data_IF_014909420514
#
_entry.id   IF_014909420514
#
_cell.length_a   1.000
_cell.length_b   1.000
_cell.length_c   1.000
_cell.angle_alpha   90.00
_cell.angle_beta   90.00
_cell.angle_gamma   90.00
#
_symmetry.space_group_name_H-M   'P 1'
#
loop_
_entity.id
_entity.type
_entity.pdbx_description
1 polymer ?
#
# COMPACT_ATOMS: atom_id res chain seq x y z
N UNK A 1 -27.51 38.04 -3.81
CA UNK A 1 -26.77 39.27 -4.74
C UNK A 1 -26.07 39.97 -3.75
N UNK A 2 -25.08 40.14 -4.39
CA UNK A 2 -23.61 41.22 -3.52
C UNK A 2 -22.78 40.30 -2.22
N UNK A 3 -21.69 40.01 -2.55
CA UNK A 3 -20.32 40.38 -3.26
C UNK A 3 -20.20 41.64 -2.05
N UNK A 4 -18.73 41.81 -1.28
CA UNK A 4 -17.72 41.37 -1.63
C UNK A 4 -16.54 41.95 -1.08
N UNK A 5 -15.04 41.54 -0.19
CA UNK A 5 -13.89 42.52 -0.70
C UNK A 5 -13.71 42.85 1.20
N UNK A 6 -12.67 43.26 1.63
CA UNK A 6 -11.64 43.46 1.37
C UNK A 6 -10.13 42.60 1.92
N UNK A 7 -9.22 42.07 1.68
CA UNK A 7 -7.77 42.26 2.52
C UNK A 7 -7.25 43.71 3.04
N UNK A 8 -6.62 43.10 3.90
CA UNK A 8 -5.26 44.18 3.86
C UNK A 8 -3.75 43.14 4.40
N UNK A 9 -3.14 42.83 3.06
CA UNK A 9 -1.57 43.00 3.46
C UNK A 9 -0.82 43.67 4.25
N UNK A 10 0.22 43.38 5.05
CA UNK A 10 1.24 44.02 4.98
C UNK A 10 2.52 43.22 5.14
N UNK A 11 3.38 43.98 3.96
CA UNK A 11 4.39 43.35 3.47
C UNK A 11 5.74 44.20 3.99
N UNK A 12 6.79 43.91 4.52
CA UNK A 12 8.20 44.42 4.41
C UNK A 12 9.72 43.83 4.32
N UNK A 13 10.50 44.91 4.16
CA UNK A 13 10.99 44.54 2.87
C UNK A 13 12.41 43.99 3.03
N UNK A 14 13.17 44.00 1.49
CA UNK A 14 14.63 42.90 1.39
C UNK A 14 15.38 43.71 0.43
N UNK A 15 16.82 43.82 1.17
CA UNK A 15 17.91 44.21 0.26
C UNK A 15 18.70 44.71 0.84
N UNK A 16 19.87 45.03 0.98
CA UNK A 16 20.87 43.94 0.12
C UNK A 16 22.58 44.24 0.91
N UNK A 17 23.88 44.24 0.46
CA UNK A 17 25.13 43.29 1.05
C UNK A 17 26.04 44.26 1.46
N UNK A 18 27.19 43.36 2.11
CA UNK A 18 28.51 43.92 2.47
C UNK A 18 29.17 42.69 3.05
N UNK A 19 30.34 42.61 2.14
CA UNK A 19 31.62 41.20 2.29
C UNK A 19 32.78 41.44 2.93
N UNK A 20 34.05 40.90 3.30
CA UNK A 20 34.29 39.74 4.01
C UNK A 20 35.48 40.26 5.09
N UNK A 21 35.48 39.23 5.85
CA UNK A 21 36.58 39.50 6.50
C UNK A 21 37.06 38.02 7.51
N UNK A 22 38.05 37.55 7.66
CA UNK A 22 38.22 36.22 8.10
C UNK A 22 39.00 36.20 9.64
N UNK A 23 39.07 35.26 9.87
CA UNK A 23 39.57 34.55 11.35
C UNK A 23 39.31 34.07 12.55
N UNK A 24 39.56 32.13 12.38
CA UNK A 24 39.67 31.61 13.38
C UNK A 24 40.97 32.06 14.56
N UNK A 25 40.60 31.61 15.66
CA UNK A 25 40.88 30.01 16.44
C UNK A 25 40.05 29.68 17.13
N UNK A 26 39.53 28.38 17.47
CA UNK A 26 39.23 27.56 18.51
C UNK A 26 39.94 27.64 19.72
N UNK A 27 40.09 26.75 20.75
CA UNK A 27 39.21 25.77 21.13
C UNK A 27 38.28 25.37 22.72
N UNK A 28 37.62 24.34 22.95
CA UNK A 28 37.37 23.88 23.85
C UNK A 28 35.60 23.89 24.66
N UNK A 29 35.12 23.02 24.89
CA UNK A 29 35.12 21.49 26.00
C UNK A 29 34.19 21.04 25.76
N UNK A 30 34.64 19.62 25.99
CA UNK A 30 33.89 18.15 26.04
C UNK A 30 32.36 17.88 27.05
N UNK A 31 31.24 17.70 26.51
CA UNK A 31 30.41 17.01 27.53
C UNK A 31 29.59 15.78 26.95
N UNK A 32 30.27 14.73 27.59
CA UNK A 32 29.39 13.57 27.38
C UNK A 32 28.61 12.55 27.73
N UNK A 33 27.41 12.44 27.75
CA UNK A 33 26.32 11.73 28.30
C UNK A 33 26.83 10.51 27.74
N UNK A 34 26.16 9.46 28.97
CA UNK A 34 26.59 7.81 29.14
C UNK A 34 25.47 6.94 27.93
N UNK A 35 26.04 6.43 27.99
CA UNK A 35 25.83 4.83 27.17
C UNK A 35 24.68 3.99 28.15
N UNK A 36 23.78 3.41 27.09
CA UNK A 36 22.99 2.37 27.28
C UNK A 36 22.76 1.66 26.32
N UNK A 37 22.64 -0.07 26.43
CA UNK A 37 23.00 -0.69 25.54
C UNK A 37 22.37 -1.32 24.23
N UNK A 38 22.97 -2.00 22.99
CA UNK A 38 22.70 -1.69 22.04
C UNK A 38 21.76 -3.43 22.34
N UNK A 39 20.12 -3.31 21.97
CA UNK A 39 20.48 -4.78 21.76
C UNK A 39 20.65 -5.32 20.17
N UNK A 40 21.21 -6.30 19.79
CA UNK A 40 21.15 -6.64 18.56
C UNK A 40 20.49 -6.49 17.06
N UNK A 41 21.11 -5.77 16.63
CA UNK A 41 20.65 -5.70 15.12
C UNK A 41 21.01 -7.01 14.29
N UNK A 42 20.03 -7.75 13.82
CA UNK A 42 19.99 -8.37 12.66
C UNK A 42 19.97 -7.54 11.38
N UNK A 43 21.75 -8.01 10.64
CA UNK A 43 21.75 -7.42 9.29
C UNK A 43 20.83 -8.21 8.52
N UNK A 44 19.52 -8.66 7.73
CA UNK A 44 19.63 -8.79 6.90
C UNK A 44 20.39 -8.11 4.69
N UNK A 45 21.14 -8.84 4.79
CA UNK A 45 21.89 -8.31 3.22
C UNK A 45 21.14 -9.51 2.24
N UNK A 46 20.35 -9.31 1.38
CA UNK A 46 19.94 -10.33 0.14
C UNK A 46 20.77 -9.82 -0.99
N UNK A 47 21.69 -10.84 -0.75
CA UNK A 47 22.35 -11.04 -2.72
C UNK A 47 22.13 -12.21 -3.44
N UNK A 48 21.49 -11.97 -4.32
CA UNK A 48 21.40 -13.32 -5.26
C UNK A 48 22.63 -13.74 -5.74
N UNK A 49 22.62 -15.32 -5.37
CA UNK A 49 23.55 -16.02 -6.60
C UNK A 49 23.52 -17.57 -6.04
N UNK A 50 23.02 -17.93 -7.41
CA UNK A 50 23.37 -19.24 -7.01
C UNK A 50 22.49 -20.68 -6.88
N UNK A 51 22.53 -21.24 -8.14
CA UNK A 51 21.95 -22.65 -8.06
C UNK A 51 22.82 -24.08 -7.41
N UNK A 52 22.09 -24.70 -6.81
CA UNK A 52 22.77 -25.77 -6.20
C UNK A 52 21.44 -26.74 -5.97
N UNK A 53 21.40 -28.22 -6.45
CA UNK A 53 20.43 -29.53 -6.11
C UNK A 53 21.01 -30.54 -5.04
N UNK A 54 20.08 -31.00 -4.43
CA UNK A 54 20.77 -31.72 -3.26
C UNK A 54 19.46 -32.15 -2.30
N UNK A 55 19.23 -33.70 -2.41
CA UNK A 55 18.15 -34.49 -2.32
C UNK A 55 18.02 -35.27 -1.10
N UNK A 56 17.48 -34.62 0.25
CA UNK A 56 17.75 -34.95 1.59
C UNK A 56 15.75 -35.31 2.39
N UNK A 57 15.91 -36.15 3.02
CA UNK A 57 14.80 -36.40 3.20
C UNK A 57 13.82 -35.34 4.35
N UNK A 58 12.39 -35.76 4.00
CA UNK A 58 11.24 -35.23 4.17
C UNK A 58 11.21 -34.51 5.57
N UNK A 59 11.24 -32.83 5.49
CA UNK A 59 11.47 -32.10 6.81
C UNK A 59 10.13 -31.66 6.36
N UNK A 60 9.74 -31.03 7.87
CA UNK A 60 7.91 -30.63 7.88
C UNK A 60 8.00 -28.78 7.02
N UNK A 61 7.25 -29.24 6.12
CA UNK A 61 7.55 -28.00 5.04
C UNK A 61 6.82 -26.87 5.50
N UNK A 62 7.77 -25.86 5.78
CA UNK A 62 7.25 -24.43 6.50
C UNK A 62 6.20 -23.95 5.52
N UNK A 63 5.26 -23.06 5.58
CA UNK A 63 4.35 -22.65 4.88
C UNK A 63 4.43 -21.16 4.25
N UNK A 64 4.87 -21.92 2.68
CA UNK A 64 5.70 -20.87 1.86
C UNK A 64 4.06 -20.34 1.52
N UNK A 65 4.33 -18.63 0.42
CA UNK A 65 3.09 -18.33 -0.37
C UNK A 65 2.98 -19.44 -1.50
N UNK A 66 3.56 -20.03 -2.15
CA UNK A 66 3.32 -20.94 -2.87
C UNK A 66 2.55 -22.00 -2.38
N UNK A 67 3.17 -22.86 -1.71
CA UNK A 67 1.81 -23.57 -0.85
C UNK A 67 0.73 -22.52 -0.69
N UNK A 68 0.29 -21.92 -0.59
CA UNK A 68 -0.76 -20.81 0.17
C UNK A 68 -1.89 -20.99 -1.53
N UNK A 69 -1.20 -21.22 -2.21
CA UNK A 69 -2.27 -20.99 -3.98
C UNK A 69 -1.67 -19.87 -4.75
N UNK A 70 -1.00 -19.40 -4.09
CA UNK A 70 0.05 -17.46 -4.97
C UNK A 70 1.22 -18.08 -5.57
N UNK A 71 1.18 -17.82 -6.52
CA UNK A 71 2.60 -18.38 -7.73
C UNK A 71 2.87 -17.01 -8.35
N UNK A 72 3.59 -16.37 -7.49
CA UNK A 72 4.34 -15.37 -8.06
C UNK A 72 4.90 -15.19 -9.34
N UNK A 73 5.81 -16.48 -9.68
CA UNK A 73 6.25 -16.53 -10.74
C UNK A 73 5.59 -16.67 -12.54
N UNK A 74 3.93 -17.28 -11.54
CA UNK A 74 3.69 -17.41 -12.75
C UNK A 74 3.37 -15.91 -13.44
N UNK A 75 2.90 -15.20 -12.37
CA UNK A 75 2.16 -14.10 -12.30
C UNK A 75 3.07 -12.76 -13.40
N UNK A 76 4.82 -12.82 -12.76
CA UNK A 76 5.77 -12.45 -13.81
C UNK A 76 5.86 -12.55 -14.68
N UNK A 77 5.79 -13.79 -15.09
CA UNK A 77 5.68 -14.47 -17.02
C UNK A 77 4.64 -14.11 -17.63
N UNK A 78 3.50 -13.64 -17.03
CA UNK A 78 2.52 -13.22 -17.88
C UNK A 78 2.64 -11.73 -17.93
N UNK A 79 3.20 -11.08 -16.82
CA UNK A 79 3.43 -9.44 -17.20
C UNK A 79 4.32 -9.65 -18.02
N UNK A 80 5.45 -10.22 -18.13
CA UNK A 80 6.45 -10.24 -19.25
C UNK A 80 5.83 -10.40 -20.70
N UNK A 81 4.78 -11.70 -20.73
CA UNK A 81 4.01 -12.23 -22.31
C UNK A 81 3.08 -10.68 -22.16
N UNK A 82 2.37 -10.05 -21.20
CA UNK A 82 1.79 -8.67 -21.71
C UNK A 82 2.37 -7.31 -22.28
N UNK A 83 3.36 -7.43 -21.79
CA UNK A 83 4.51 -6.37 -22.32
C UNK A 83 4.76 -6.27 -23.64
N UNK A 84 5.14 -7.98 -24.06
CA UNK A 84 5.31 -8.23 -25.12
C UNK A 84 4.46 -7.47 -26.29
N UNK A 85 2.44 -7.63 -26.18
CA UNK A 85 1.75 -7.07 -26.66
C UNK A 85 1.05 -5.45 -26.56
N UNK A 86 1.58 -5.03 -25.20
CA UNK A 86 1.08 -3.84 -24.93
C UNK A 86 2.03 -3.15 -24.19
N UNK A 87 2.97 -2.09 -25.10
CA UNK A 87 4.38 -1.80 -24.41
C UNK A 87 4.15 -0.63 -23.61
N UNK A 88 3.10 -0.62 -23.19
CA UNK A 88 2.58 1.03 -22.26
C UNK A 88 2.10 -0.15 -21.08
N UNK A 89 2.01 -1.11 -21.36
CA UNK A 89 1.73 -1.76 -19.43
C UNK A 89 3.03 -2.01 -18.72
N UNK A 90 2.72 -1.62 -17.74
CA UNK A 90 3.92 -1.30 -16.32
C UNK A 90 3.75 -0.12 -15.02
N UNK A 91 4.14 -0.72 -14.18
CA UNK A 91 3.26 0.20 -12.98
C UNK A 91 1.61 -0.22 -12.63
N UNK A 92 1.20 0.35 -11.36
CA UNK A 92 -0.23 -0.31 -11.31
C UNK A 92 -0.79 0.82 -11.95
N UNK A 93 -0.86 2.07 -12.33
CA UNK A 93 -1.53 3.02 -12.88
C UNK A 93 -1.06 2.94 -14.91
N UNK A 94 -1.96 3.30 -15.48
CA UNK A 94 -1.61 3.56 -16.71
C UNK A 94 -1.63 4.93 -16.73
N UNK A 95 -1.12 5.27 -18.30
CA UNK A 95 -0.65 6.75 -18.58
C UNK A 95 -1.40 6.97 -19.60
N UNK A 96 -1.80 8.18 -19.67
CA UNK A 96 -2.92 7.93 -20.80
C UNK A 96 -2.88 9.54 -21.11
N UNK A 97 -2.33 10.18 -22.84
CA UNK A 97 -1.94 11.30 -23.00
C UNK A 97 -3.46 12.13 -22.62
N UNK A 98 -3.68 13.17 -22.20
CA UNK A 98 -4.75 14.22 -22.32
C UNK A 98 -4.65 16.08 -22.10
N UNK A 99 -4.63 16.84 -22.87
CA UNK A 99 -4.16 17.90 -23.29
C UNK A 99 -2.72 18.28 -22.46
N UNK A 100 -2.82 18.58 -21.41
CA UNK A 100 -1.31 19.17 -21.06
C UNK A 100 -1.08 18.56 -19.65
N UNK A 101 -2.11 17.46 -19.03
CA UNK A 101 -2.01 16.41 -18.83
C UNK A 101 -1.69 14.93 -19.13
N UNK A 102 -1.83 13.64 -18.06
CA UNK A 102 -2.32 12.48 -18.05
C UNK A 102 -3.19 12.28 -17.33
N UNK A 103 -4.08 11.20 -17.99
CA UNK A 103 -5.03 10.95 -17.03
C UNK A 103 -4.53 9.64 -16.83
N UNK A 104 -4.86 9.09 -15.41
CA UNK A 104 -3.89 8.16 -14.81
C UNK A 104 -5.25 6.82 -14.39
N UNK A 105 -5.11 5.85 -14.82
CA UNK A 105 -6.31 4.94 -14.38
C UNK A 105 -5.61 3.70 -13.99
N UNK A 106 -6.12 3.47 -12.79
CA UNK A 106 -5.49 2.05 -12.01
C UNK A 106 -7.18 1.38 -12.18
N UNK A 107 -6.87 -0.17 -12.18
CA UNK A 107 -7.57 -1.34 -11.48
C UNK A 107 -7.53 -2.19 -10.44
N UNK A 108 -8.03 -2.48 -9.61
CA UNK A 108 -8.16 -3.53 -8.49
C UNK A 108 -9.29 -4.07 -8.08
N UNK A 109 -9.01 -5.29 -7.51
CA UNK A 109 -10.06 -6.34 -6.45
C UNK A 109 -9.63 -6.14 -5.32
N UNK A 110 -10.54 -6.59 -4.41
CA UNK A 110 -10.17 -7.03 -2.96
C UNK A 110 -9.46 -8.08 -2.57
N UNK A 111 -9.54 -8.84 -3.27
CA UNK A 111 -8.88 -10.33 -3.04
C UNK A 111 -9.46 -11.12 -2.17
N UNK A 112 -8.45 -12.16 -1.33
CA UNK A 112 -8.45 -13.32 -0.31
C UNK A 112 -9.59 -12.72 0.77
N UNK A 113 -8.99 -11.30 0.85
CA UNK A 113 -10.03 -10.88 2.23
C UNK A 113 -11.62 -10.79 2.45
N UNK A 114 -11.92 -11.34 1.00
CA UNK A 114 -13.74 -11.72 0.81
C UNK A 114 -13.94 -12.54 1.87
N UNK A 115 -13.43 -13.62 1.77
CA UNK A 115 -13.65 -14.90 2.98
C UNK A 115 -13.58 -14.04 4.21
N UNK A 116 -12.87 -13.56 4.41
CA UNK A 116 -12.90 -13.31 5.93
C UNK A 116 -14.10 -12.39 6.25
N UNK A 117 -14.66 -11.78 5.08
CA UNK A 117 -16.11 -10.36 5.30
C UNK A 117 -17.15 -10.98 4.94
N UNK A 118 -17.34 -12.82 4.33
CA UNK A 118 -18.36 -13.68 4.47
C UNK A 118 -18.13 -14.27 5.93
N UNK A 119 -17.01 -14.90 5.98
CA UNK A 119 -17.01 -15.37 7.95
C UNK A 119 -17.26 -14.37 8.75
N UNK A 120 -17.20 -13.23 8.86
CA UNK A 120 -17.29 -12.47 9.94
C UNK A 120 -18.25 -11.54 10.21
N UNK A 121 -18.98 -11.62 8.72
CA UNK A 121 -20.31 -10.77 8.23
C UNK A 121 -19.64 -8.87 8.35
N UNK A 122 -18.69 -8.99 8.41
CA UNK A 122 -18.36 -7.17 8.06
C UNK A 122 -17.91 -6.65 6.49
N UNK A 123 -19.00 -5.96 6.40
CA UNK A 123 -18.87 -5.55 5.00
C UNK A 123 -19.20 -4.42 4.62
N UNK A 124 -19.26 -3.32 5.76
CA UNK A 124 -19.02 -2.12 5.56
C UNK A 124 -17.86 -1.44 5.34
N UNK A 125 -16.82 -2.14 5.13
CA UNK A 125 -15.62 -1.52 5.27
C UNK A 125 -15.07 -2.20 4.04
N UNK A 126 -15.33 -3.06 3.54
CA UNK A 126 -14.63 -3.97 2.38
C UNK A 126 -14.62 -2.47 1.54
N UNK A 127 -15.63 -2.61 1.15
CA UNK A 127 -15.47 -0.99 -0.33
C UNK A 127 -14.42 -0.28 0.06
N UNK A 128 -13.75 0.46 1.52
CA UNK A 128 -12.73 1.01 1.29
C UNK A 128 -11.29 0.14 1.17
N UNK A 129 -11.03 -1.00 1.39
CA UNK A 129 -10.47 -1.96 0.98
C UNK A 129 -10.10 -1.41 -0.62
N UNK A 130 -11.02 -2.25 -1.18
CA UNK A 130 -11.37 -2.09 -2.61
C UNK A 130 -11.23 -0.43 -3.40
N UNK A 131 -11.28 0.56 -2.68
CA UNK A 131 -10.83 2.11 -3.54
C UNK A 131 -9.75 2.25 -3.02
N UNK A 132 -9.46 1.69 -1.70
CA UNK A 132 -7.28 1.89 -1.17
C UNK A 132 -7.11 1.36 -2.20
N UNK A 133 -6.96 0.21 -2.63
CA UNK A 133 -6.04 -0.99 -3.75
C UNK A 133 -5.97 0.03 -4.66
N UNK A 134 -6.66 0.59 -5.45
CA UNK A 134 -6.61 1.17 -6.47
C UNK A 134 -6.17 2.78 -6.78
N UNK A 135 -6.42 3.63 -5.58
CA UNK A 135 -5.93 5.00 -5.68
C UNK A 135 -4.68 4.80 -5.04
N UNK A 136 -4.24 4.24 -4.25
CA UNK A 136 -3.18 4.23 -3.90
C UNK A 136 -2.13 4.16 -4.49
N UNK A 137 -2.38 2.71 -5.61
CA UNK A 137 -1.77 2.90 -7.01
C UNK A 137 -1.58 4.01 -7.95
N UNK A 138 -2.30 4.49 -8.20
CA UNK A 138 -2.84 5.76 -9.24
C UNK A 138 -1.65 6.60 -8.57
N UNK A 139 -2.26 7.29 -6.89
CA UNK A 139 -1.16 8.55 -6.34
C UNK A 139 0.58 8.27 -6.24
N UNK A 140 0.68 6.99 -6.70
CA UNK A 140 2.16 6.78 -6.68
C UNK A 140 2.92 7.52 -7.80
N UNK A 141 2.28 7.81 -8.97
CA UNK A 141 2.34 9.00 -10.25
C UNK A 141 2.38 10.47 -9.89
N UNK A 142 1.90 10.73 -8.57
CA UNK A 142 1.31 12.01 -8.32
C UNK A 142 0.49 12.36 -8.85
N UNK A 143 -0.64 11.44 -9.32
CA UNK A 143 -1.95 11.95 -9.47
C UNK A 143 -2.84 12.26 -8.71
N UNK A 144 -3.91 13.13 -8.54
CA UNK A 144 -5.06 13.40 -8.21
C UNK A 144 -6.24 12.58 -8.42
N UNK A 145 -6.86 11.83 -7.63
CA UNK A 145 -8.03 10.84 -8.10
C UNK A 145 -8.96 11.99 -8.14
N UNK A 146 -9.87 11.29 -9.69
CA UNK A 146 -10.92 12.50 -10.15
C UNK A 146 -12.15 11.43 -9.80
N UNK A 147 -12.48 10.02 -10.31
CA UNK A 147 -13.51 9.70 -9.78
C UNK A 147 -13.37 8.00 -9.61
N UNK A 148 -14.23 7.33 -9.22
CA UNK A 148 -14.12 5.67 -8.91
C UNK A 148 -15.86 5.34 -10.04
N UNK A 149 -15.37 3.73 -10.89
CA UNK A 149 -16.11 3.25 -10.62
C UNK A 149 -15.98 1.24 -10.16
N UNK A 150 -17.14 0.97 -9.87
CA UNK A 150 -17.44 -0.30 -9.16
C UNK A 150 -18.11 -1.84 -10.01
N UNK A 151 -17.71 -2.42 -10.23
CA UNK A 151 -18.36 -3.61 -10.47
C UNK A 151 -18.68 -4.97 -9.49
N UNK A 152 -19.92 -5.03 -9.32
CA UNK A 152 -20.00 -5.87 -7.85
C UNK A 152 -20.35 -7.08 -8.93
N UNK A 153 -20.58 -8.48 -8.51
CA UNK A 153 -20.55 -9.46 -8.88
C UNK A 153 -20.89 -10.73 -7.48
N UNK A 154 -22.01 -11.31 -8.06
CA UNK A 154 -22.34 -12.04 -6.91
C UNK A 154 -23.68 -12.82 -7.37
N UNK A 155 -23.87 -14.92 -6.30
CA UNK A 155 -24.70 -15.50 -7.11
C UNK A 155 -26.18 -15.12 -6.55
N UNK A 156 -26.51 -14.58 -6.18
CA UNK A 156 -27.83 -13.62 -5.70
C UNK A 156 -27.40 -11.85 -5.24
N UNK A 157 -28.70 -11.66 -5.53
CA UNK A 157 -28.25 -10.19 -4.91
C UNK A 157 -28.96 -10.29 -3.36
N UNK A 158 -28.38 -10.00 -2.55
CA UNK A 158 -28.49 -9.31 -1.28
C UNK A 158 -28.46 -7.94 -0.91
N UNK A 159 -29.76 -7.11 -1.18
CA UNK A 159 -29.54 -5.72 -1.40
C UNK A 159 -28.84 -4.87 0.08
N UNK A 160 -29.58 -5.39 1.42
CA UNK A 160 -29.09 -4.88 2.43
C UNK A 160 -27.09 -5.22 2.53
N UNK A 161 -26.82 -6.07 2.11
CA UNK A 161 -25.69 -6.92 2.05
C UNK A 161 -24.48 -5.66 0.98
N UNK A 162 -25.14 -5.65 -0.11
CA UNK A 162 -24.46 -4.90 -0.94
C UNK A 162 -24.56 -3.15 -0.76
N UNK A 163 -25.47 -2.42 0.08
CA UNK A 163 -25.69 -1.32 0.59
C UNK A 163 -24.50 -0.81 1.46
N UNK A 164 -24.19 -2.18 2.19
CA UNK A 164 -23.20 -1.79 3.31
C UNK A 164 -21.62 -1.88 2.27
N UNK A 165 -21.34 -2.37 1.45
CA UNK A 165 -20.52 -2.78 0.51
C UNK A 165 -20.14 -1.08 -0.35
N UNK A 166 -21.32 -0.52 -0.72
CA UNK A 166 -21.50 0.53 -1.53
C UNK A 166 -20.97 1.59 -0.67
N UNK A 167 -21.66 1.73 0.56
CA UNK A 167 -21.17 2.25 1.80
C UNK A 167 -19.66 2.64 2.05
N UNK A 168 -19.28 1.85 2.07
CA UNK A 168 -17.64 1.12 2.10
C UNK A 168 -16.94 1.90 1.06
N UNK A 169 -17.16 1.99 -0.13
CA UNK A 169 -16.81 2.77 -1.33
C UNK A 169 -17.02 3.95 -1.64
N UNK A 170 -18.08 4.23 -1.67
CA UNK A 170 -18.37 5.85 -0.94
C UNK A 170 -17.66 6.16 0.11
N UNK A 171 -17.47 5.46 0.72
CA UNK A 171 -15.98 6.20 2.29
C UNK A 171 -15.04 6.40 1.73
N UNK A 172 -14.69 5.14 0.88
CA UNK A 172 -13.28 5.45 0.70
C UNK A 172 -13.05 6.60 -0.71
N UNK A 173 -13.91 6.44 -1.56
CA UNK A 173 -14.06 7.80 -2.43
C UNK A 173 -13.99 8.98 -1.70
N UNK A 174 -14.44 9.44 -0.44
CA UNK A 174 -14.40 10.83 0.49
C UNK A 174 -12.92 10.69 0.85
N UNK A 175 -13.11 9.95 1.78
CA UNK A 175 -11.11 9.68 1.86
C UNK A 175 -10.38 10.17 0.53
N UNK A 176 -10.15 9.74 -0.38
CA UNK A 176 -9.74 10.18 -2.07
C UNK A 176 -9.91 11.26 -2.29
N UNK A 177 -10.72 12.28 -2.20
CA UNK A 177 -11.32 12.94 -2.91
C UNK A 177 -11.97 13.05 -4.27
N UNK A 178 -11.89 11.56 -4.68
CA UNK A 178 -12.81 11.62 -5.74
C UNK A 178 -14.30 11.27 -5.39
N UNK A 179 -15.09 11.10 -6.55
CA UNK A 179 -16.22 10.70 -6.56
C UNK A 179 -16.59 9.05 -6.61
N UNK A 180 -17.62 8.63 -6.14
CA UNK A 180 -18.10 7.59 -7.16
C UNK A 180 -18.90 7.65 -8.11
N UNK A 181 -18.37 7.53 -9.23
CA UNK A 181 -18.66 7.79 -10.62
C UNK A 181 -20.32 7.07 -11.52
N UNK A 182 -20.43 5.96 -11.06
CA UNK A 182 -21.36 4.47 -11.27
C UNK A 182 -20.36 3.15 -11.04
N UNK A 183 -21.27 2.29 -11.52
CA UNK A 183 -20.94 1.06 -11.00
C UNK A 183 -21.66 0.05 -11.44
N UNK A 184 -21.20 -1.29 -11.33
CA UNK A 184 -22.40 -2.24 -12.39
C UNK A 184 -22.94 -3.45 -11.45
N UNK A 185 -24.14 -4.17 -10.97
CA UNK A 185 -24.12 -5.35 -10.79
C UNK A 185 -24.58 -6.51 -11.26
N UNK A 186 -23.87 -7.55 -11.41
CA UNK A 186 -24.74 -8.38 -11.48
C UNK A 186 -24.58 -9.83 -10.94
N UNK A 187 -25.61 -10.67 -11.29
CA UNK A 187 -26.38 -11.69 -10.41
C UNK A 187 -26.21 -12.53 -11.42
N UNK A 188 -24.80 -13.90 -11.22
CA UNK A 188 -24.27 -14.91 -11.68
C UNK A 188 -24.55 -16.57 -10.96
N UNK A 189 -25.58 -16.99 -10.70
CA UNK A 189 -26.12 -17.67 -9.65
C UNK A 189 -25.51 -19.28 -9.78
N UNK A 190 -25.01 -19.38 -11.31
CA UNK A 190 -23.88 -20.22 -11.28
C UNK A 190 -22.43 -20.23 -11.77
N UNK A 191 -21.75 -18.88 -11.58
CA UNK A 191 -20.70 -18.67 -11.24
C UNK A 191 -19.73 -18.70 -10.02
N UNK A 192 -20.80 -18.16 -9.07
CA UNK A 192 -20.62 -17.55 -7.85
C UNK A 192 -21.19 -18.81 -6.64
N UNK A 193 -20.55 -18.91 -5.11
CA UNK A 193 -21.56 -19.64 -4.32
C UNK A 193 -22.20 -18.73 -3.78
N UNK A 194 -23.58 -18.54 -3.56
CA UNK A 194 -24.70 -18.51 -2.43
C UNK A 194 -23.63 -17.85 -1.27
N UNK A 195 -23.79 -16.52 -1.49
CA UNK A 195 -23.74 -15.79 -0.22
C UNK A 195 -22.38 -15.05 -0.66
N UNK A 196 -21.51 -15.25 -1.61
CA UNK A 196 -20.25 -14.60 -2.02
C UNK A 196 -20.62 -14.08 -3.12
N UNK A 197 -19.58 -12.77 -3.02
CA UNK A 197 -19.42 -11.81 -4.21
C UNK A 197 -18.07 -11.27 -4.64
N UNK A 198 -18.07 -10.97 -5.41
CA UNK A 198 -16.79 -10.45 -5.65
C UNK A 198 -16.75 -9.03 -6.33
N UNK A 199 -15.71 -7.87 -5.83
CA UNK A 199 -15.50 -6.94 -6.37
C UNK A 199 -14.17 -6.30 -7.06
N UNK A 200 -14.68 -5.72 -8.16
CA UNK A 200 -13.47 -4.88 -9.16
C UNK A 200 -13.83 -3.55 -8.83
N UNK A 201 -12.41 -2.56 -8.87
CA UNK A 201 -12.97 -0.82 -8.33
C UNK A 201 -12.12 -0.67 -9.27
N UNK A 202 -12.15 0.40 -9.99
CA UNK A 202 -11.64 1.42 -11.48
C UNK A 202 -11.45 2.77 -10.80
N UNK A 203 -10.39 3.43 -10.68
CA UNK A 203 -10.09 4.85 -10.24
C UNK A 203 -9.38 5.37 -11.27
N UNK A 204 -9.61 6.62 -11.64
CA UNK A 204 -9.17 7.56 -12.68
C UNK A 204 -8.77 8.83 -11.99
N UNK A 205 -7.55 9.19 -12.14
CA UNK A 205 -7.29 10.40 -11.87
C UNK A 205 -6.11 10.98 -12.79
N UNK A 206 -5.52 12.54 -12.57
CA UNK A 206 -5.09 13.46 -13.19
C UNK A 206 -3.69 13.72 -12.91
N UNK A 207 -2.32 14.18 -13.48
CA UNK A 207 -1.16 14.19 -13.08
C UNK A 207 -0.81 15.62 -14.21
N UNK A 208 -0.40 16.83 -13.98
CA UNK A 208 0.38 17.55 -15.29
C UNK A 208 1.49 16.70 -15.56
N UNK A 209 1.70 16.92 -17.04
CA UNK A 209 2.96 16.30 -17.68
C UNK A 209 4.34 16.56 -16.80
N UNK A 210 4.72 17.23 -16.45
CA UNK A 210 5.76 18.32 -15.99
C UNK A 210 6.01 17.76 -14.82
N UNK A 211 4.82 16.87 -13.78
CA UNK A 211 4.59 16.85 -12.44
C UNK A 211 4.74 14.76 -12.10
N UNK A 212 5.07 14.37 -13.38
CA UNK A 212 4.74 13.12 -12.86
C UNK A 212 6.11 12.47 -12.04
N UNK A 213 5.54 11.59 -11.59
CA UNK A 213 6.74 11.23 -10.42
C UNK A 213 6.80 9.93 -11.18
N UNK A 214 8.48 9.58 -11.34
CA UNK A 214 8.94 8.21 -12.24
C UNK A 214 9.68 7.44 -11.79
N UNK A 215 10.51 8.13 -10.44
CA UNK A 215 11.41 7.57 -9.31
C UNK A 215 13.17 7.74 -10.26
N UNK A 216 12.99 8.34 -11.50
CA UNK A 216 14.02 8.56 -12.71
C UNK A 216 15.06 9.43 -11.80
N UNK A 217 15.11 10.11 -10.93
CA UNK A 217 16.02 11.08 -10.49
C UNK A 217 15.90 10.51 -8.67
N UNK A 218 15.99 9.70 -8.45
CA UNK A 218 16.02 8.77 -7.52
C UNK A 218 18.21 8.62 -7.44
N UNK A 219 18.32 9.02 -6.14
CA UNK A 219 20.33 8.62 -6.20
C UNK A 219 20.68 8.08 -5.05
N UNK A 220 21.70 7.68 -5.04
CA UNK A 220 22.57 7.15 -3.84
C UNK A 220 22.68 8.09 -2.60
N UNK A 221 21.90 7.91 -1.77
CA UNK A 221 22.26 8.74 -0.43
C UNK A 221 20.49 9.22 -0.17
N UNK A 222 19.81 9.08 -0.88
CA UNK A 222 18.20 9.44 -0.78
C UNK A 222 17.94 8.50 0.48
N UNK A 223 16.95 9.67 0.87
CA UNK A 223 16.21 8.58 1.95
C UNK A 223 14.78 8.06 1.90
N UNK A 224 14.41 6.62 2.45
CA UNK A 224 13.17 6.35 2.49
C UNK A 224 12.32 6.51 3.96
N UNK A 225 11.30 6.91 3.55
CA UNK A 225 10.44 7.31 4.23
C UNK A 225 9.04 6.35 4.49
N UNK A 226 8.40 5.42 4.94
CA UNK A 226 7.50 4.59 5.12
C UNK A 226 6.25 5.17 6.15
N UNK A 227 4.91 5.24 5.43
CA UNK A 227 3.81 5.75 5.90
C UNK A 227 3.40 3.87 6.37
N UNK A 228 2.65 4.47 7.94
CA UNK A 228 2.56 3.09 8.54
C UNK A 228 1.01 2.43 7.97
N UNK A 229 0.97 1.28 8.09
CA UNK A 229 -0.34 0.61 7.49
C UNK A 229 -1.42 0.03 8.78
N UNK A 230 -2.50 0.04 8.41
CA UNK A 230 -3.36 -0.48 9.53
C UNK A 230 -3.16 -1.85 10.06
N UNK A 231 -2.78 -2.77 9.31
CA UNK A 231 -2.33 -4.14 9.24
C UNK A 231 -2.03 -4.44 7.91
N UNK A 232 -2.62 -5.99 7.65
CA UNK A 232 -1.95 -6.60 6.53
C UNK A 232 -2.73 -5.62 5.22
N UNK A 233 -3.52 -5.07 5.20
CA UNK A 233 -3.97 -4.41 4.31
C UNK A 233 -5.31 -5.10 3.69
N UNK A 234 -5.16 -5.43 1.96
CA UNK A 234 -5.80 -6.02 1.13
C UNK A 234 -4.67 -7.30 0.28
N UNK A 235 -4.03 -7.62 1.28
CA UNK A 235 -2.38 -8.55 0.24
C UNK A 235 -2.54 -9.56 1.94
N UNK A 236 -2.29 -10.59 0.94
CA UNK A 236 -1.33 -11.84 1.90
C UNK A 236 -2.59 -12.53 2.34
N UNK A 237 -3.47 -12.46 2.57
CA UNK A 237 -5.02 -13.45 2.76
C UNK A 237 -4.63 -14.63 3.00
N UNK A 238 -4.77 -15.29 1.84
CA UNK A 238 -4.81 -16.99 1.62
C UNK A 238 -3.55 -17.73 2.74
N UNK A 239 -2.36 -16.50 3.18
CA UNK A 239 -1.57 -17.05 3.67
C UNK A 239 -1.70 -16.89 5.26
N UNK A 240 -2.61 -15.62 5.80
CA UNK A 240 -3.45 -15.21 7.16
C UNK A 240 -4.41 -16.12 7.52
N UNK A 241 -5.40 -16.88 6.42
CA UNK A 241 -6.23 -17.93 6.95
C UNK A 241 -5.85 -19.14 7.26
N UNK A 242 -4.41 -19.79 6.30
CA UNK A 242 -4.11 -20.59 6.96
C UNK A 242 -2.64 -20.57 8.37
N UNK A 243 -2.81 -19.79 8.41
CA UNK A 243 -2.29 -19.10 9.76
C UNK A 243 -3.47 -19.41 11.05
N UNK A 244 -4.55 -18.19 10.66
CA UNK A 244 -5.45 -19.32 11.26
C UNK A 244 -6.29 -20.37 11.78
N UNK A 245 -6.06 -21.09 10.70
CA UNK A 245 -6.74 -22.69 10.81
C UNK A 245 -5.40 -23.79 11.55
N UNK A 246 -4.16 -23.18 11.18
CA UNK A 246 -3.46 -23.68 11.99
C UNK A 246 -3.39 -23.36 13.77
N UNK A 247 -3.36 -22.00 13.93
CA UNK A 247 -2.97 -21.63 15.45
C UNK A 247 -4.29 -22.15 16.10
N UNK A 248 -5.47 -22.71 15.74
CA UNK A 248 -6.48 -23.08 16.27
C UNK A 248 -7.53 -22.14 16.94
N UNK A 249 -7.20 -20.82 16.73
CA UNK A 249 -7.67 -19.36 17.13
C UNK A 249 -9.08 -19.28 16.01
N UNK A 250 -9.78 -18.62 17.17
CA UNK A 250 -10.93 -18.34 15.90
C UNK A 250 -11.46 -16.42 15.62
N UNK A 251 -12.15 -16.29 14.90
CA UNK A 251 -12.29 -14.73 14.34
C UNK A 251 -12.68 -13.93 15.73
N UNK A 252 -13.42 -14.68 17.09
CA UNK A 252 -13.40 -13.89 17.77
C UNK A 252 -12.60 -14.10 18.86
N UNK A 253 -11.63 -14.59 18.92
CA UNK A 253 -10.92 -14.79 20.37
C UNK A 253 -9.15 -13.71 20.00
N UNK A 254 -9.23 -13.03 21.49
CA UNK A 254 -8.46 -11.78 21.90
C UNK A 254 -6.88 -12.08 20.51
N UNK A 255 -6.64 -11.19 19.84
CA UNK A 255 -5.29 -10.92 19.44
C UNK A 255 -4.39 -11.27 20.24
N UNK A 256 -3.49 -12.35 19.45
CA UNK A 256 -2.24 -12.96 20.81
C UNK A 256 -1.32 -11.81 20.90
N UNK A 257 -0.66 -11.30 22.03
CA UNK A 257 0.39 -9.81 22.07
C UNK A 257 -0.06 -8.58 21.67
N UNK A 258 -1.47 -8.72 22.16
CA UNK A 258 -1.88 -7.10 21.78
C UNK A 258 -2.13 -6.71 23.28
N UNK A 259 -1.11 -6.36 23.81
CA UNK A 259 -0.81 -6.04 25.41
C UNK A 259 -1.58 -4.61 25.71
N UNK A 260 -2.96 -4.49 25.98
CA UNK A 260 -3.77 -3.68 26.97
C UNK A 260 -5.08 -3.01 25.71
N UNK A 261 -5.27 -4.16 24.84
CA UNK A 261 -6.36 -3.82 24.13
C UNK A 261 -6.93 -4.68 23.57
N UNK A 262 -8.26 -4.79 23.85
CA UNK A 262 -9.22 -5.96 23.18
C UNK A 262 -9.45 -5.74 21.77
N UNK A 263 -8.60 -5.53 20.47
CA UNK A 263 -8.98 -6.46 19.62
C UNK A 263 -8.84 -8.05 19.36
N UNK A 264 -9.79 -8.12 18.90
CA UNK A 264 -10.07 -9.68 18.27
C UNK A 264 -9.37 -9.88 16.69
N UNK A 265 -9.06 -11.38 16.75
CA UNK A 265 -8.06 -12.02 15.32
C UNK A 265 -8.87 -11.21 14.34
N UNK A 266 -10.24 -11.40 14.69
CA UNK A 266 -11.26 -10.54 13.16
C UNK A 266 -10.92 -9.85 12.69
N UNK A 267 -10.91 -8.57 13.95
CA UNK A 267 -11.24 -7.28 13.96
C UNK A 267 -9.72 -6.53 13.34
N UNK A 268 -8.68 -7.60 13.84
CA UNK A 268 -7.75 -6.87 13.36
C UNK A 268 -7.01 -7.12 12.13
N UNK A 269 -7.54 -8.31 11.48
CA UNK A 269 -7.62 -9.07 9.84
C UNK A 269 -8.73 -8.17 9.13
N UNK A 270 -9.29 -7.68 9.71
CA UNK A 270 -10.83 -7.03 8.84
C UNK A 270 -10.46 -5.44 8.48
N UNK A 271 -9.17 -4.82 9.70
CA UNK A 271 -8.66 -3.22 9.23
C UNK A 271 -8.58 -2.87 8.35
N UNK A 272 -9.41 -1.75 7.33
CA UNK A 272 -9.31 -1.06 6.29
C UNK A 272 -8.26 -0.63 6.08
N UNK A 273 -7.76 -1.33 4.80
CA UNK A 273 -6.40 -0.33 3.82
C UNK A 273 -6.38 0.76 4.14
N UNK A 274 -5.28 1.76 4.68
CA UNK A 274 -5.32 2.82 5.04
C UNK A 274 -5.25 3.67 3.01
N UNK A 275 -6.03 4.37 3.17
CA UNK A 275 -5.62 5.37 1.86
C UNK A 275 -5.08 6.65 2.21
N UNK A 276 -3.77 6.67 1.65
CA UNK A 276 -2.59 7.89 1.98
C UNK A 276 -3.15 9.18 0.76
N UNK A 277 -3.89 9.28 -0.05
CA UNK A 277 -3.88 9.84 -1.13
C UNK A 277 -3.80 11.40 -0.81
N UNK A 278 -4.57 11.71 0.76
CA UNK A 278 -4.53 13.17 1.05
C UNK A 278 -3.17 13.38 1.35
N UNK A 279 -2.44 12.71 2.31
CA UNK A 279 -1.43 12.59 3.21
C UNK A 279 -0.43 12.99 1.57
N UNK A 280 -0.18 11.96 0.81
CA UNK A 280 0.66 11.83 -0.07
C UNK A 280 0.81 12.97 -0.79
N UNK A 281 -0.59 13.35 -1.71
CA UNK A 281 -0.76 14.96 -2.22
C UNK A 281 0.01 15.89 -1.67
N UNK A 282 -0.33 16.05 -0.38
CA UNK A 282 0.03 17.12 0.65
C UNK A 282 1.74 17.17 0.60
N UNK A 283 2.20 16.34 0.76
CA UNK A 283 3.93 16.12 0.84
C UNK A 283 4.31 16.34 -0.64
N UNK A 284 3.81 16.00 -1.88
CA UNK A 284 4.07 16.43 -2.74
C UNK A 284 3.83 17.63 -3.59
N UNK A 285 3.12 18.50 -3.34
CA UNK A 285 2.94 19.68 -2.59
C UNK A 285 4.00 20.89 -1.78
N UNK A 286 4.83 19.70 -0.81
CA UNK A 286 5.84 20.86 -0.78
C UNK A 286 7.33 20.09 -1.32
N UNK A 287 7.37 19.29 -2.44
CA UNK A 287 8.61 18.99 -3.00
C UNK A 287 9.72 17.97 -2.51
N UNK A 288 10.37 17.55 -3.39
CA UNK A 288 11.45 16.51 -2.95
C UNK A 288 11.19 15.03 -2.67
N UNK A 289 9.96 14.70 -3.42
CA UNK A 289 9.47 13.31 -3.49
C UNK A 289 10.12 13.16 -4.82
N UNK A 290 10.54 11.81 -4.92
CA UNK A 290 11.44 11.51 -6.43
C UNK A 290 11.08 10.32 -6.95
N UNK A 291 10.02 9.53 -6.07
CA UNK A 291 9.25 8.34 -5.97
C UNK A 291 8.49 7.71 -5.03
N UNK A 292 7.33 6.94 -5.06
CA UNK A 292 6.35 6.36 -4.45
C UNK A 292 6.51 4.84 -4.73
N UNK A 293 6.42 4.00 -3.81
CA UNK A 293 6.07 2.94 -3.82
C UNK A 293 4.84 2.12 -2.75
N UNK A 294 3.92 2.14 -3.78
CA UNK A 294 2.18 1.38 -2.53
C UNK A 294 3.14 -0.13 -2.14
N UNK A 295 2.92 -0.40 -1.53
CA UNK A 295 3.11 -1.77 -0.77
C UNK A 295 1.77 -2.77 -1.08
N UNK A 296 1.81 -3.70 -1.70
CA UNK A 296 1.23 -4.55 -1.89
C UNK A 296 1.29 -5.69 -1.97
N UNK A 297 0.78 -6.63 -2.76
CA UNK A 297 1.54 -8.37 -2.66
C UNK A 297 2.99 -7.96 -3.61
N UNK A 298 3.69 -9.03 -3.11
CA UNK A 298 5.31 -9.50 -2.70
C UNK A 298 6.11 -8.63 -1.69
N UNK A 299 4.78 -7.65 -1.02
CA UNK A 299 5.76 -6.59 0.00
C UNK A 299 7.05 -5.75 -0.22
N UNK A 300 8.09 -5.59 0.66
CA UNK A 300 9.16 -4.49 0.07
C UNK A 300 10.22 -4.78 -0.99
N UNK A 301 10.54 -6.31 -0.79
CA UNK A 301 11.02 -6.83 -2.01
C UNK A 301 10.54 -6.61 -3.35
N UNK A 302 9.23 -6.74 -3.81
CA UNK A 302 8.95 -6.79 -5.19
C UNK A 302 7.92 -5.30 -5.28
N UNK A 303 7.93 -4.44 -4.36
CA UNK A 303 7.33 -3.57 -4.68
C UNK A 303 8.39 -2.34 -5.07
N UNK A 304 9.08 -1.99 -4.10
CA UNK A 304 10.05 -0.68 -3.88
C UNK A 304 11.06 -1.04 -4.97
N UNK A 305 11.61 -1.95 -5.36
CA UNK A 305 12.83 -1.80 -6.44
C UNK A 305 12.02 -0.82 -7.98
N UNK A 306 10.51 -1.81 -8.18
CA UNK A 306 10.01 -0.80 -9.43
C UNK A 306 10.00 0.04 -9.75
N UNK A 307 10.69 1.41 -8.52
CA UNK A 307 10.75 2.82 -8.71
C UNK A 307 12.04 3.21 -8.84
N UNK A 308 12.95 2.30 -8.76
CA UNK A 308 14.42 2.55 -9.10
C UNK A 308 15.07 2.93 -10.06
N UNK A 309 15.78 3.50 -10.51
CA UNK A 309 16.46 3.47 -11.50
C UNK A 309 17.19 1.86 -11.52
N UNK A 310 18.05 1.68 -12.85
CA UNK A 310 18.85 0.35 -13.19
C UNK A 310 19.82 0.60 -11.95
N UNK A 311 20.75 -0.37 -11.32
CA UNK A 311 21.84 -0.28 -10.51
C UNK A 311 21.64 0.18 -8.52
N UNK A 312 20.78 0.88 -8.79
CA UNK A 312 20.12 0.93 -7.33
C UNK A 312 19.66 -0.15 -6.76
N UNK A 313 19.83 0.07 -5.39
CA UNK A 313 18.53 -1.04 -4.20
C UNK A 313 18.21 0.24 -3.15
N UNK A 314 17.47 -0.41 -2.27
CA UNK A 314 16.90 -0.12 -1.17
C UNK A 314 17.72 -0.65 0.15
N UNK A 315 18.27 0.10 1.33
CA UNK A 315 18.39 -0.56 2.28
C UNK A 315 17.81 -0.31 3.42
N UNK A 316 16.86 -1.48 3.69
CA UNK A 316 15.77 -1.35 4.81
C UNK A 316 16.26 -1.19 6.35
N UNK A 317 16.14 -0.79 7.37
CA UNK A 317 16.89 -0.55 8.62
C UNK A 317 15.43 -0.97 9.50
N UNK A 318 15.21 -2.69 10.03
CA UNK A 318 14.74 -3.33 10.13
C UNK A 318 14.49 -2.62 12.33
N UNK A 319 13.52 -2.47 12.73
CA UNK A 319 13.05 -1.84 13.66
C UNK A 319 13.26 0.01 13.68
N UNK A 320 13.14 0.31 12.55
CA UNK A 320 12.55 1.98 12.77
C UNK A 320 11.40 2.27 13.14
N UNK A 321 10.36 1.31 12.80
CA UNK A 321 9.17 1.65 13.11
C UNK A 321 8.80 0.51 14.11
N UNK A 322 7.55 0.69 14.31
CA UNK A 322 6.55 0.03 15.13
C UNK A 322 5.48 -1.27 14.18
N UNK A 323 5.95 -2.76 14.78
CA UNK A 323 5.50 -3.66 13.86
C UNK A 323 4.35 -4.16 14.72
N UNK A 324 3.29 -3.80 13.24
CA UNK A 324 1.39 -4.61 14.93
C UNK A 324 1.69 -5.33 15.32
N UNK A 325 0.89 -6.04 16.06
CA UNK A 325 1.42 -7.47 16.69
C UNK A 325 0.26 -8.34 15.94
N UNK A 326 -0.85 -7.85 14.90
CA UNK A 326 -1.27 -8.73 14.00
C UNK A 326 0.41 -9.60 12.99
N UNK A 327 1.08 -8.99 12.43
CA UNK A 327 2.21 -9.21 11.53
C UNK A 327 3.05 -10.24 12.70
N UNK A 328 3.12 -9.68 14.29
CA UNK A 328 3.97 -10.66 14.94
C UNK A 328 3.22 -12.04 15.17
N UNK A 329 2.05 -11.98 15.46
CA UNK A 329 1.24 -13.05 15.53
C UNK A 329 1.23 -14.18 13.99
N UNK A 330 1.07 -13.37 12.86
CA UNK A 330 1.46 -13.83 11.90
C UNK A 330 2.82 -14.88 11.51
N UNK A 331 3.71 -14.05 12.18
CA UNK A 331 5.15 -14.86 11.92
C UNK A 331 5.78 -15.83 12.73
N UNK A 332 4.66 -15.64 13.99
CA UNK A 332 5.21 -16.95 15.16
C UNK A 332 4.95 -18.58 14.08
N UNK A 333 3.75 -18.73 13.71
CA UNK A 333 3.35 -19.80 12.86
C UNK A 333 3.68 -20.00 11.39
N UNK A 334 4.64 -19.07 11.35
CA UNK A 334 5.52 -19.08 9.52
C UNK A 334 7.08 -19.17 9.74
N UNK A 335 7.76 -19.75 10.94
CA UNK A 335 9.16 -19.92 11.87
C UNK A 335 8.64 -21.53 11.28
N UNK A 336 8.89 -22.36 10.75
CA UNK A 336 9.79 -23.68 10.05
C UNK A 336 10.60 -23.47 9.35
#
# INVERSE_FOLDING_TARGET
>A
MGADRLLHLVRAPAAAPAGPLRGHPQPHSRVRLPATPAAGMRRVAVSCSGSGSGSGPADEEGMTYKGAGVDIDAGTELVRRIRKLAPGIGGFGGLYPHGDEYLVAGTDGVGTKLKLAFETGIHDTIGIDLVAMSVNDIVTSGAKPLFFLDYYATSKLDVDLAEKVIKGIVDGCQQSNCILLGGETAEMPDFYKEGEYDLSGFAVGAVKKDKVIDGKSIVEGDVLIGLPSSGVHSNGFSLARRVLDKSGLSLTDPLPRNDGVTTTVGEALMAPTVIYVKQVLDIISKGGVKGLAHITGGGFTDNIPRVFPKGLGAKIVTGSWQVLPVFEWLQQDLQC
#
